data_IF_680046911856
#
_entry.id   IF_680046911856
#
_cell.length_a   1.000
_cell.length_b   1.000
_cell.length_c   1.000
_cell.angle_alpha   90.00
_cell.angle_beta   90.00
_cell.angle_gamma   90.00
#
_symmetry.space_group_name_H-M   'P 1'
#
loop_
_entity.id
_entity.type
_entity.pdbx_description
1 polymer ?
#
# COMPACT_ATOMS: atom_id res chain seq x y z
N UNK A 1 -9.79 22.31 19.03
CA UNK A 1 -9.46 20.97 18.44
C UNK A 1 -8.13 20.73 18.37
N UNK A 2 -7.30 21.85 18.33
CA UNK A 2 -5.77 21.45 18.63
C UNK A 2 -5.64 20.72 19.91
N UNK A 3 -6.23 21.09 21.22
CA UNK A 3 -6.07 20.37 22.45
C UNK A 3 -6.50 18.80 22.21
N UNK A 4 -7.39 18.83 21.46
CA UNK A 4 -7.81 16.98 21.67
C UNK A 4 -7.09 16.33 20.68
N UNK A 5 -6.22 16.53 20.40
CA UNK A 5 -5.46 15.90 18.92
C UNK A 5 -4.24 15.30 19.97
N UNK A 6 -3.56 16.43 20.47
CA UNK A 6 -2.62 16.77 21.77
C UNK A 6 -2.91 15.63 22.75
N UNK A 7 -4.31 15.77 23.08
CA UNK A 7 -4.28 14.53 24.38
C UNK A 7 -4.19 13.30 24.18
N UNK A 8 -5.25 13.36 22.62
CA UNK A 8 -5.22 11.82 21.65
C UNK A 8 -3.86 11.50 21.21
N UNK A 9 -3.13 11.89 21.29
CA UNK A 9 -1.43 11.49 21.04
C UNK A 9 -0.96 11.41 21.73
N UNK A 10 -1.12 11.75 23.00
CA UNK A 10 -0.16 11.77 24.41
C UNK A 10 -1.37 10.58 24.99
N UNK A 11 -2.29 10.22 25.04
CA UNK A 11 -2.92 9.13 25.38
C UNK A 11 -2.27 7.55 24.60
N UNK A 12 -2.27 8.17 23.38
CA UNK A 12 -1.42 6.41 22.27
C UNK A 12 -0.04 6.72 22.67
N UNK A 13 0.48 7.69 23.06
CA UNK A 13 2.10 7.57 23.29
C UNK A 13 2.43 6.67 24.79
N UNK A 14 1.25 7.32 25.81
CA UNK A 14 1.36 6.08 27.25
C UNK A 14 0.95 4.91 27.50
N UNK A 15 0.38 4.79 26.40
CA UNK A 15 -0.62 3.40 26.28
C UNK A 15 0.76 2.43 25.67
N UNK A 16 1.63 2.97 24.73
CA UNK A 16 2.56 1.89 24.27
C UNK A 16 4.15 1.70 25.54
N UNK A 17 3.95 2.11 26.76
CA UNK A 17 5.03 1.68 27.55
C UNK A 17 4.85 0.62 28.80
N UNK A 18 3.55 0.06 28.20
CA UNK A 18 3.31 -1.14 29.39
C UNK A 18 3.40 -2.12 29.16
N UNK A 19 3.96 -2.81 27.86
CA UNK A 19 4.34 -3.90 27.52
C UNK A 19 5.49 -4.35 27.11
N UNK A 20 6.53 -4.48 27.62
CA UNK A 20 7.71 -5.15 27.35
C UNK A 20 8.26 -6.48 27.62
N UNK A 21 7.27 -7.18 27.01
CA UNK A 21 7.60 -8.45 26.16
C UNK A 21 8.54 -8.19 25.17
N UNK A 22 9.39 -9.36 24.73
CA UNK A 22 10.76 -9.23 23.97
C UNK A 22 9.63 -9.64 22.45
N UNK A 23 9.08 -8.85 21.97
CA UNK A 23 8.32 -9.23 20.66
C UNK A 23 9.37 -8.29 19.50
N UNK A 24 10.60 -8.42 19.80
CA UNK A 24 11.53 -8.39 18.74
C UNK A 24 11.84 -8.96 17.59
N UNK A 25 11.75 -8.73 16.34
CA UNK A 25 11.61 -9.60 15.12
C UNK A 25 12.78 -9.63 14.65
N UNK A 26 13.47 -11.11 14.95
CA UNK A 26 14.15 -11.28 14.92
C UNK A 26 14.97 -10.81 13.27
N UNK A 27 16.23 -11.15 12.64
CA UNK A 27 16.44 -10.96 11.86
C UNK A 27 16.42 -12.17 10.52
N UNK A 28 15.84 -12.35 9.76
CA UNK A 28 15.69 -13.17 8.83
C UNK A 28 14.66 -12.65 7.26
N UNK A 29 14.26 -13.78 6.89
CA UNK A 29 12.77 -14.28 5.74
C UNK A 29 11.64 -13.34 6.34
N UNK A 30 11.35 -12.85 6.07
CA UNK A 30 9.81 -12.36 5.74
C UNK A 30 9.08 -12.16 4.82
N UNK A 31 7.80 -12.56 5.45
CA UNK A 31 6.62 -12.33 4.31
C UNK A 31 5.71 -11.58 5.15
N UNK A 32 5.18 -10.89 3.67
CA UNK A 32 3.80 -10.63 4.30
C UNK A 32 2.58 -10.39 3.68
N UNK A 33 1.44 -10.77 3.84
CA UNK A 33 0.15 -10.92 2.59
C UNK A 33 -1.54 -9.82 3.83
N UNK A 34 -1.04 -8.45 2.77
CA UNK A 34 -2.35 -7.68 2.88
C UNK A 34 -3.25 -7.98 2.27
N UNK A 35 -4.47 -7.47 2.33
CA UNK A 35 -5.77 -7.31 1.90
C UNK A 35 -6.35 -5.83 1.84
N UNK A 36 -7.29 -5.25 1.13
CA UNK A 36 -7.38 -3.82 1.59
C UNK A 36 -8.44 -3.19 0.24
N UNK A 37 -9.04 -1.88 0.59
CA UNK A 37 -9.64 -1.22 -0.36
C UNK A 37 -8.86 -0.36 -0.49
N UNK A 38 -8.81 0.33 -1.72
CA UNK A 38 -8.33 1.63 -2.01
C UNK A 38 -9.20 2.97 -2.98
N UNK A 39 -10.04 3.74 -2.18
CA UNK A 39 -11.41 4.75 -2.94
C UNK A 39 -9.75 5.74 -3.74
N UNK A 40 -10.87 6.25 -4.67
CA UNK A 40 -10.67 6.65 -5.47
C UNK A 40 -10.43 8.48 -5.04
N UNK A 41 -9.75 9.42 -5.26
CA UNK A 41 -9.71 10.54 -4.54
C UNK A 41 -9.60 11.78 -5.89
N UNK A 42 -8.83 11.22 -6.51
CA UNK A 42 -8.61 12.25 -7.53
C UNK A 42 -7.75 11.49 -8.92
N UNK A 43 -8.56 11.99 -9.90
CA UNK A 43 -7.37 11.44 -11.36
C UNK A 43 -6.93 12.35 -11.98
N UNK A 44 -5.84 12.80 -12.04
CA UNK A 44 -5.43 13.94 -13.30
C UNK A 44 -5.30 13.08 -14.57
N UNK A 45 -5.68 13.66 -15.94
CA UNK A 45 -5.36 13.65 -17.20
C UNK A 45 -6.82 13.72 -18.46
N UNK A 46 -6.50 13.41 -19.03
CA UNK A 46 -7.77 13.37 -20.35
C UNK A 46 -9.10 12.56 -19.95
N UNK A 47 -8.78 11.57 -18.77
CA UNK A 47 -9.80 10.64 -18.72
C UNK A 47 -10.72 11.69 -17.39
N UNK A 48 -10.60 12.59 -16.75
CA UNK A 48 -11.02 13.53 -15.99
C UNK A 48 -12.07 14.25 -16.23
N UNK A 49 -12.41 14.60 -17.95
CA UNK A 49 -13.55 14.79 -19.30
C UNK A 49 -14.27 14.59 -18.91
N UNK A 50 -13.88 12.88 -19.52
CA UNK A 50 -15.12 11.89 -19.51
C UNK A 50 -16.03 11.37 -18.34
N UNK A 51 -16.37 12.01 -17.91
CA UNK A 51 -17.38 11.90 -16.04
C UNK A 51 -17.38 10.20 -16.07
N UNK A 52 -17.33 9.69 -14.79
CA UNK A 52 -17.77 8.42 -13.86
C UNK A 52 -16.46 7.18 -14.12
N UNK A 53 -15.35 7.53 -13.93
CA UNK A 53 -14.01 6.26 -13.85
C UNK A 53 -13.92 6.36 -12.23
N UNK A 54 -14.94 5.62 -11.39
CA UNK A 54 -14.58 5.21 -10.26
C UNK A 54 -13.64 4.10 -10.51
N UNK A 55 -12.47 4.55 -9.83
CA UNK A 55 -11.21 3.65 -9.89
C UNK A 55 -10.88 3.15 -8.84
N UNK A 56 -11.95 2.87 -7.92
CA UNK A 56 -11.96 2.40 -6.56
C UNK A 56 -11.87 0.76 -6.97
N UNK A 57 -10.94 0.25 -6.05
CA UNK A 57 -10.29 -1.23 -6.14
C UNK A 57 -9.94 -2.05 -4.97
N UNK A 58 -10.51 -2.86 -5.02
CA UNK A 58 -10.05 -4.10 -3.97
C UNK A 58 -8.28 -4.60 -4.65
N UNK A 59 -7.74 -5.17 -3.55
CA UNK A 59 -6.20 -5.42 -3.63
C UNK A 59 -6.25 -6.70 -2.84
N UNK A 60 -4.83 -7.35 -3.33
CA UNK A 60 -4.54 -8.72 -2.44
C UNK A 60 -2.52 -8.30 -2.31
N UNK A 61 -2.08 -8.20 -1.85
CA UNK A 61 -1.02 -7.68 -2.31
C UNK A 61 0.09 -9.17 -1.41
N UNK A 62 1.13 -9.06 -2.04
CA UNK A 62 2.07 -9.98 -0.85
C UNK A 62 3.47 -9.62 -1.12
N UNK A 63 4.26 -9.57 -0.40
CA UNK A 63 5.54 -9.07 -0.25
C UNK A 63 6.82 -9.91 0.68
N UNK A 64 7.80 -10.25 -0.28
CA UNK A 64 8.82 -11.71 0.73
C UNK A 64 10.39 -10.80 0.62
N UNK A 65 10.61 -10.84 1.65
CA UNK A 65 12.20 -9.86 2.16
C UNK A 65 13.12 -10.58 3.29
N UNK A 66 13.34 -9.44 3.61
CA UNK A 66 14.47 -9.87 4.40
C UNK A 66 14.46 -8.88 5.71
N UNK A 67 14.18 -8.98 6.75
CA UNK A 67 14.38 -8.03 7.87
C UNK A 67 15.99 -8.03 8.35
N UNK A 68 16.30 -7.09 8.23
CA UNK A 68 17.56 -6.85 8.27
C UNK A 68 18.33 -6.77 10.02
N UNK A 69 17.22 -5.81 10.65
CA UNK A 69 17.26 -5.82 12.09
C UNK A 69 15.53 -5.56 12.77
N UNK A 70 15.14 -5.20 13.65
CA UNK A 70 14.63 -5.22 14.43
C UNK A 70 13.19 -3.80 13.49
N UNK A 71 13.81 -2.43 13.13
CA UNK A 71 13.31 -1.87 12.93
C UNK A 71 13.29 -1.82 11.30
N UNK A 72 13.89 -2.54 10.23
CA UNK A 72 13.72 -2.30 8.85
C UNK A 72 14.18 -3.75 8.10
N UNK A 73 12.56 -3.77 7.30
CA UNK A 73 12.15 -4.79 6.40
C UNK A 73 12.69 -4.27 4.85
N UNK A 74 13.47 -4.90 4.33
CA UNK A 74 13.08 -4.93 2.16
C UNK A 74 13.00 -5.96 1.75
N UNK A 75 12.08 -5.79 1.12
CA UNK A 75 11.39 -6.97 -0.31
C UNK A 75 11.18 -6.36 -1.43
N UNK A 76 10.55 -7.83 -1.81
CA UNK A 76 9.28 -7.31 -3.02
C UNK A 76 8.24 -8.02 -3.10
N UNK A 77 7.48 -7.33 -4.12
CA UNK A 77 5.92 -8.25 -3.96
C UNK A 77 5.41 -8.20 -5.16
N UNK A 78 4.18 -8.23 -5.26
CA UNK A 78 3.07 -8.35 -5.96
C UNK A 78 1.75 -7.37 -5.92
N UNK A 79 1.02 -7.31 -6.14
CA UNK A 79 -0.56 -7.00 -6.06
C UNK A 79 -1.31 -7.40 -6.67
N UNK A 80 -2.66 -7.77 -6.24
CA UNK A 80 -3.80 -8.36 -7.53
C UNK A 80 -4.73 -7.14 -7.14
N UNK A 81 -4.54 -6.25 -8.21
CA UNK A 81 -5.48 -4.57 -8.13
C UNK A 81 -6.76 -4.86 -9.02
N UNK A 82 -8.03 -5.55 -8.25
CA UNK A 82 -9.68 -5.48 -8.96
C UNK A 82 -9.90 -4.44 -9.01
N UNK A 83 -10.26 -3.57 -10.09
CA UNK A 83 -10.88 -2.40 -10.05
C UNK A 83 -12.59 -2.43 -9.89
N UNK A 84 -13.64 -1.82 -8.98
CA UNK A 84 -14.41 -1.89 -8.57
C UNK A 84 -16.16 -1.73 -9.83
N UNK A 85 -15.49 -1.07 -10.67
CA UNK A 85 -16.48 -0.11 -11.30
C UNK A 85 -16.32 -0.80 -12.85
N UNK A 86 -15.19 -1.19 -13.17
CA UNK A 86 -14.79 -2.09 -14.34
C UNK A 86 -14.11 -3.45 -13.71
N UNK A 87 -14.63 -4.54 -14.62
CA UNK A 87 -14.09 -5.47 -14.21
C UNK A 87 -12.36 -6.08 -14.86
N UNK A 88 -11.93 -5.11 -14.68
CA UNK A 88 -9.93 -4.84 -14.81
C UNK A 88 -9.65 -5.61 -13.59
N UNK A 89 -8.16 -6.10 -14.04
CA UNK A 89 -7.25 -6.37 -13.15
C UNK A 89 -5.48 -5.93 -13.44
N UNK A 90 -5.55 -5.17 -12.55
CA UNK A 90 -3.40 -4.79 -12.70
C UNK A 90 -3.04 -5.90 -11.88
N UNK A 91 -1.99 -5.61 -12.50
CA UNK A 91 -0.83 -6.78 -11.60
C UNK A 91 0.91 -6.04 -11.08
N UNK A 92 0.78 -5.07 -10.09
CA UNK A 92 2.22 -4.14 -10.07
C UNK A 92 2.81 -5.12 -9.19
N UNK A 93 4.36 -5.50 -9.90
CA UNK A 93 5.44 -5.39 -9.47
C UNK A 93 5.64 -4.55 -8.31
N UNK A 94 6.22 -4.24 -7.16
CA UNK A 94 7.02 -3.67 -6.21
C UNK A 94 8.32 -3.73 -5.23
N UNK A 95 9.01 -2.88 -5.79
CA UNK A 95 9.82 -3.24 -3.66
C UNK A 95 9.18 -2.68 -3.03
N UNK A 96 9.47 -3.54 -1.71
CA UNK A 96 8.72 -2.59 -0.59
C UNK A 96 9.91 -2.68 0.87
N UNK A 97 9.94 -1.45 1.09
CA UNK A 97 10.82 -0.83 2.31
C UNK A 97 9.86 -0.75 3.58
N UNK A 98 9.95 -1.59 4.70
CA UNK A 98 8.97 -0.93 5.91
C UNK A 98 10.42 -0.77 6.68
N UNK A 99 9.79 0.33 7.93
CA UNK A 99 10.35 0.65 9.05
C UNK A 99 9.63 1.31 9.96
N UNK A 100 10.21 0.47 11.19
CA UNK A 100 9.67 -0.43 12.24
C UNK A 100 9.92 0.80 13.64
N UNK A 101 9.76 2.04 13.86
CA UNK A 101 10.38 3.07 14.73
C UNK A 101 10.37 2.52 15.90
N UNK A 102 9.18 1.83 17.03
CA UNK A 102 8.83 1.52 18.00
C UNK A 102 8.76 -0.23 17.65
N UNK A 103 9.69 -0.77 19.02
CA UNK A 103 9.20 -2.38 19.04
C UNK A 103 8.24 -2.82 20.44
N UNK A 104 7.25 -2.85 20.23
CA UNK A 104 6.60 -3.66 21.26
C UNK A 104 5.14 -4.59 20.79
N UNK A 105 4.41 -4.96 21.87
CA UNK A 105 3.05 -5.73 21.17
C UNK A 105 2.52 -5.26 19.87
N UNK A 106 2.00 -3.93 20.37
CA UNK A 106 1.76 -2.97 19.09
C UNK A 106 2.53 -2.26 18.46
N UNK A 107 3.18 -2.40 16.93
CA UNK A 107 4.20 -1.70 16.77
C UNK A 107 4.07 -0.84 15.66
N UNK A 108 4.42 0.20 15.51
CA UNK A 108 3.84 1.53 14.26
C UNK A 108 4.92 0.96 13.18
N UNK A 109 4.71 1.06 12.45
CA UNK A 109 5.14 1.37 11.19
C UNK A 109 5.46 2.01 9.95
N UNK A 110 6.10 2.33 8.98
CA UNK A 110 5.67 2.82 7.75
C UNK A 110 6.42 2.28 6.77
N UNK A 111 5.34 2.38 5.57
CA UNK A 111 5.77 1.25 4.64
C UNK A 111 5.70 2.27 3.15
N UNK A 112 6.58 1.51 2.05
CA UNK A 112 6.34 1.44 0.99
C UNK A 112 6.66 1.12 0.21
N UNK A 113 5.80 1.08 -1.21
CA UNK A 113 5.91 0.17 -2.12
C UNK A 113 5.93 1.18 -3.03
N UNK A 114 6.80 0.70 -3.97
CA UNK A 114 7.70 1.38 -5.37
C UNK A 114 7.69 0.22 -6.43
N UNK A 115 6.97 0.60 -7.60
CA UNK A 115 7.06 -0.31 -8.31
C UNK A 115 6.72 0.01 -10.09
N UNK A 116 6.41 -0.87 -10.81
CA UNK A 116 5.41 -1.22 -12.03
C UNK A 116 4.86 -1.71 -12.26
N UNK A 117 3.38 -1.15 -12.80
CA UNK A 117 2.36 -1.99 -13.19
C UNK A 117 2.52 -2.71 -14.73
N UNK A 118 3.10 -3.81 -14.93
CA UNK A 118 3.06 -4.17 -16.37
C UNK A 118 2.30 -5.23 -16.43
N UNK A 119 1.33 -5.33 -16.15
CA UNK A 119 0.45 -7.27 -16.52
C UNK A 119 -0.94 -6.48 -16.21
N UNK A 120 -1.97 -6.38 -17.51
CA UNK A 120 -3.52 -6.00 -17.66
C UNK A 120 -3.58 -4.74 -18.12
N UNK A 121 -4.77 -3.90 -18.20
CA UNK A 121 -5.29 -3.16 -18.91
C UNK A 121 -4.45 -1.96 -19.05
N UNK A 122 -4.08 -1.44 -17.76
CA UNK A 122 -2.99 -0.65 -17.82
C UNK A 122 -1.77 -0.48 -17.20
N UNK A 123 -0.72 -0.03 -17.74
CA UNK A 123 0.84 -0.22 -17.46
C UNK A 123 1.29 0.85 -17.11
N UNK A 124 2.16 1.41 -16.33
CA UNK A 124 2.54 2.83 -15.42
C UNK A 124 3.33 2.44 -13.88
N UNK A 125 3.98 3.18 -13.21
CA UNK A 125 4.59 3.65 -12.22
C UNK A 125 3.86 3.42 -11.11
N UNK A 126 3.99 2.49 -10.42
CA UNK A 126 2.97 2.16 -9.10
C UNK A 126 3.84 2.77 -7.87
N UNK A 127 3.01 3.64 -6.87
CA UNK A 127 3.89 4.13 -5.36
C UNK A 127 2.87 3.53 -4.83
N UNK A 128 2.83 3.29 -3.55
CA UNK A 128 1.77 3.20 -2.37
C UNK A 128 2.96 3.14 -0.79
N UNK A 129 2.73 4.60 -0.70
CA UNK A 129 3.38 4.71 0.94
C UNK A 129 2.17 4.38 1.76
N UNK A 130 2.50 3.77 2.87
CA UNK A 130 1.77 3.38 3.94
C UNK A 130 2.05 3.57 5.05
N UNK A 131 0.88 4.15 6.21
CA UNK A 131 1.57 3.94 7.65
C UNK A 131 0.71 2.93 8.89
N UNK A 132 0.93 2.29 9.86
CA UNK A 132 -0.05 1.18 10.24
C UNK A 132 0.66 0.66 11.28
N UNK A 133 -0.08 -0.02 12.27
CA UNK A 133 0.46 -0.73 13.21
C UNK A 133 0.03 -1.91 13.15
N UNK A 134 1.38 -2.83 13.82
CA UNK A 134 1.19 -4.18 13.55
C UNK A 134 1.26 -4.77 15.33
N UNK A 135 0.20 -5.50 15.54
CA UNK A 135 -0.46 -6.46 16.22
C UNK A 135 0.23 -7.72 16.82
N UNK A 136 1.45 -7.87 17.08
CA UNK A 136 2.15 -9.12 17.59
C UNK A 136 1.62 -10.00 17.96
N UNK A 137 1.50 -10.83 17.48
CA UNK A 137 0.00 -12.51 18.02
C UNK A 137 1.32 -13.47 18.71
N UNK A 138 2.43 -13.57 17.91
CA UNK A 138 3.79 -14.16 18.01
C UNK A 138 4.84 -13.82 17.81
N UNK A 139 5.88 -14.29 18.09
CA UNK A 139 7.25 -13.59 17.43
C UNK A 139 7.53 -13.34 16.00
N UNK A 140 7.25 -14.98 15.95
CA UNK A 140 7.06 -14.91 13.82
C UNK A 140 5.68 -14.27 13.27
N UNK A 141 4.56 -14.01 13.80
CA UNK A 141 3.10 -13.82 13.41
C UNK A 141 2.91 -12.58 13.85
N UNK A 142 2.13 -11.91 13.29
CA UNK A 142 1.22 -10.74 13.73
C UNK A 142 0.16 -10.29 12.80
N UNK A 143 -0.47 -9.51 13.05
CA UNK A 143 -1.47 -8.41 12.08
C UNK A 143 -1.38 -7.35 12.35
N UNK A 144 -1.40 -7.05 10.48
CA UNK A 144 -1.06 -5.39 10.23
C UNK A 144 -2.83 -4.67 10.03
N UNK A 145 -2.14 -3.71 10.20
CA UNK A 145 -3.41 -2.51 10.25
C UNK A 145 -2.95 -1.26 9.58
N UNK A 146 -3.28 -0.70 8.28
CA UNK A 146 -2.58 0.35 8.07
C UNK A 146 -3.50 0.96 6.91
N UNK A 147 -3.13 2.60 6.74
CA UNK A 147 -4.03 3.49 5.68
C UNK A 147 -2.79 3.84 4.86
N UNK A 148 -3.20 4.30 3.81
CA UNK A 148 -2.19 4.65 2.70
C UNK A 148 -2.33 5.25 1.53
N UNK A 149 -1.75 5.93 0.55
CA UNK A 149 -1.75 6.36 -0.58
C UNK A 149 -1.55 5.65 -1.48
N UNK A 150 -2.27 5.71 -2.70
CA UNK A 150 -1.73 5.13 -3.86
C UNK A 150 -1.64 5.90 -5.16
N UNK A 151 -1.05 6.18 -5.67
CA UNK A 151 -0.40 6.82 -6.81
C UNK A 151 -0.29 5.69 -7.77
N UNK A 152 -1.07 5.70 -9.07
CA UNK A 152 -0.77 4.80 -10.42
C UNK A 152 -0.71 5.58 -11.46
N UNK A 153 -0.11 5.76 -12.14
CA UNK A 153 0.46 6.00 -13.44
C UNK A 153 -0.12 5.35 -14.62
N UNK A 154 -1.02 5.07 -15.55
CA UNK A 154 -1.84 3.94 -16.02
C UNK A 154 -2.14 5.08 -17.62
N UNK A 155 -0.71 4.03 -18.63
CA UNK A 155 -0.29 4.19 -20.33
C UNK A 155 -1.39 3.82 -20.68
N UNK A 156 -2.73 4.28 -21.31
CA UNK A 156 -3.15 3.43 -22.62
C UNK A 156 -3.11 3.82 -23.84
N UNK A 157 -2.95 2.67 -24.68
CA UNK A 157 -2.82 3.14 -25.93
C UNK A 157 -4.43 2.73 -26.72
N UNK A 158 -4.74 4.07 -27.14
CA UNK A 158 -6.24 3.99 -27.72
C UNK A 158 -5.89 4.03 -28.90
N UNK A 159 -5.83 3.04 -30.03
CA UNK A 159 -6.57 3.01 -31.35
C UNK A 159 -7.65 3.64 -32.25
N UNK A 160 -6.87 5.17 -32.12
CA UNK A 160 -8.08 6.12 -33.16
C UNK A 160 -7.99 5.05 -34.44
N UNK A 161 -9.03 5.66 -35.38
CA UNK A 161 -9.27 5.00 -36.51
C UNK A 161 -8.31 4.74 -37.69
N UNK A 162 -7.44 5.66 -36.97
CA UNK A 162 -5.86 5.74 -38.03
C UNK A 162 -4.76 5.31 -37.42
N UNK A 163 -4.48 3.91 -38.07
CA UNK A 163 -3.58 3.50 -37.64
C UNK A 163 -1.59 4.24 -36.87
N UNK A 164 -1.69 5.43 -37.98
CA UNK A 164 -0.14 5.94 -37.83
C UNK A 164 -0.92 7.22 -36.59
N UNK A 165 -2.21 7.20 -36.34
CA UNK A 165 -1.96 8.48 -34.70
C UNK A 165 -2.00 7.72 -33.31
N UNK A 166 -0.92 7.57 -33.24
CA UNK A 166 -0.87 6.73 -31.79
C UNK A 166 -0.86 7.95 -30.61
N UNK A 167 -1.87 8.43 -29.98
CA UNK A 167 -2.19 9.03 -28.57
C UNK A 167 -1.87 7.90 -27.60
N UNK A 168 -1.04 8.38 -26.86
CA UNK A 168 -0.42 7.77 -25.33
C UNK A 168 -1.01 8.99 -24.27
N UNK A 169 -2.30 8.29 -24.21
CA UNK A 169 -2.44 8.58 -22.65
C UNK A 169 -2.45 8.43 -21.73
N UNK A 170 -1.28 9.36 -20.90
CA UNK A 170 -1.28 9.20 -19.15
C UNK A 170 -2.12 9.84 -18.39
N UNK A 171 -2.81 8.55 -17.43
CA UNK A 171 -3.44 9.51 -16.27
C UNK A 171 -2.94 8.62 -15.38
N UNK A 172 -2.99 9.64 -14.57
CA UNK A 172 -2.71 9.44 -13.19
C UNK A 172 -3.78 9.33 -12.44
N UNK A 173 -3.95 7.86 -11.30
CA UNK A 173 -5.23 7.95 -10.73
C UNK A 173 -4.49 8.30 -9.04
N UNK A 174 -5.43 8.45 -8.30
CA UNK A 174 -4.71 8.90 -6.67
C UNK A 174 -5.89 8.31 -5.74
N UNK A 175 -5.36 7.10 -5.14
CA UNK A 175 -5.99 6.82 -4.57
C UNK A 175 -5.76 6.72 -2.50
N UNK A 176 -6.95 6.87 -1.62
CA UNK A 176 -6.82 6.52 0.00
C UNK A 176 -7.21 4.96 -0.30
N UNK A 177 -5.90 3.98 0.39
CA UNK A 177 -6.05 2.80 1.16
C UNK A 177 -6.26 2.58 2.35
N UNK A 178 -6.80 1.62 2.51
CA UNK A 178 -7.26 0.63 4.04
C UNK A 178 -6.75 -0.07 3.49
N UNK A 179 -5.53 -1.49 4.84
CA UNK A 179 -5.26 -2.53 4.34
C UNK A 179 -5.21 -3.21 5.67
N UNK A 180 -5.27 -4.45 5.94
CA UNK A 180 -5.43 -5.35 6.63
C UNK A 180 -4.63 -6.42 6.04
N UNK A 181 -3.18 -7.47 6.99
CA UNK A 181 -2.71 -7.97 6.32
C UNK A 181 -2.18 -9.07 7.62
N UNK A 182 -1.58 -9.99 7.55
CA UNK A 182 -0.91 -10.57 8.10
C UNK A 182 0.60 -10.70 8.22
N UNK A 183 2.02 -10.89 8.69
CA UNK A 183 3.48 -11.38 8.54
C UNK A 183 3.56 -12.33 9.22
N UNK A 184 4.64 -13.61 8.76
CA UNK A 184 5.46 -14.38 8.96
C UNK A 184 6.61 -14.52 8.68
#
# INVERSE_FOLDING_TARGET
>A
MKKVIVALVLMFGLSLSVFSQDYSVKRGYKGFIDFGYSFNVAMDGFADEISGYDSDKLFWSTSHGYQFNPYLFVGAGFSFDCYTAKTWVTVPFFANIRVTPIIGKLTPFIDAKVGYNGIGYMKGVYFAPSIGCRLGLTRKVGLNFGVGYTLQQNTTNQYQWDPLDKFEDETMNHGISIHFGFDF
#
